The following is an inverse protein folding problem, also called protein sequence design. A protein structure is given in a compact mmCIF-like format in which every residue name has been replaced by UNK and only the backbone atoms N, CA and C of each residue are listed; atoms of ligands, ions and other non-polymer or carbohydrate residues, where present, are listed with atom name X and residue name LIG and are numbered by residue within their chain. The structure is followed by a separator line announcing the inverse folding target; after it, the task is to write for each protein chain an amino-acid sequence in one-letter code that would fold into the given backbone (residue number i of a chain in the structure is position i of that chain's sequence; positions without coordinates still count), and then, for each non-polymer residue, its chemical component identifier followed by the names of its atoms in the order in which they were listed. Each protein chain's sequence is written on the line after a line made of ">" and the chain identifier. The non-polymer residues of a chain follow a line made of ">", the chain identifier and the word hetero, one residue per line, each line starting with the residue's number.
data_IF_118451534715
#
_entry.id   IF_118451534715
#
_cell.length_a   1.000
_cell.length_b   1.000
_cell.length_c   1.000
_cell.angle_alpha   90.00
_cell.angle_beta   90.00
_cell.angle_gamma   90.00
#
_symmetry.space_group_name_H-M   'P 1'
#
loop_
_entity.id
_entity.type
_entity.pdbx_description
1 polymer ?
#
# COMPACT_ATOMS: atom_id res chain seq x y z
N UNK A 1 -27.83 22.75 42.04
CA UNK A 1 -26.87 21.53 41.16
C UNK A 1 -25.68 20.53 41.85
N UNK A 2 -25.44 19.58 41.90
CA UNK A 2 -24.53 18.89 43.54
C UNK A 2 -22.92 19.05 42.23
N UNK A 3 -22.25 19.90 43.09
CA UNK A 3 -20.84 19.14 42.44
C UNK A 3 -20.40 18.23 41.83
N UNK A 4 -21.36 16.84 42.51
CA UNK A 4 -20.75 15.46 41.97
C UNK A 4 -20.59 15.40 40.63
N UNK A 5 -22.01 15.68 40.15
CA UNK A 5 -22.49 15.76 38.82
C UNK A 5 -21.29 16.48 37.51
N UNK A 6 -21.65 17.35 38.10
CA UNK A 6 -20.12 18.28 37.29
C UNK A 6 -18.99 17.59 37.18
N UNK A 7 -18.47 16.81 37.65
CA UNK A 7 -16.76 16.12 38.19
C UNK A 7 -17.57 14.71 36.94
N UNK A 8 -18.62 14.40 37.18
CA UNK A 8 -18.56 13.16 36.01
C UNK A 8 -18.85 13.82 34.54
N UNK A 9 -19.19 14.90 34.28
CA UNK A 9 -19.66 15.49 33.17
C UNK A 9 -18.24 15.64 32.00
N UNK A 10 -17.37 16.78 33.32
CA UNK A 10 -16.29 16.84 32.96
C UNK A 10 -15.14 15.63 32.21
N UNK A 11 -15.41 14.66 32.98
CA UNK A 11 -14.61 13.19 32.76
C UNK A 11 -15.12 12.74 31.61
N UNK A 12 -16.37 12.71 31.12
CA UNK A 12 -16.42 11.96 30.09
C UNK A 12 -16.42 12.86 28.77
N UNK A 13 -16.61 14.16 28.58
CA UNK A 13 -16.23 14.50 28.08
C UNK A 13 -14.47 14.89 27.39
N UNK A 14 -13.67 14.53 28.47
CA UNK A 14 -12.34 14.31 28.28
C UNK A 14 -11.85 13.10 26.91
N UNK A 15 -12.39 12.00 28.26
CA UNK A 15 -12.55 10.48 27.33
C UNK A 15 -12.95 10.74 25.92
N UNK A 16 -14.15 11.40 25.96
CA UNK A 16 -14.59 11.79 24.08
C UNK A 16 -13.60 12.55 23.41
N UNK A 17 -13.04 13.25 23.83
CA UNK A 17 -12.29 14.05 23.65
C UNK A 17 -10.77 13.29 22.81
N UNK A 18 -10.62 12.68 23.76
CA UNK A 18 -9.34 11.82 23.86
C UNK A 18 -9.40 10.82 22.66
N UNK A 19 -10.45 10.04 22.72
CA UNK A 19 -10.83 9.39 21.74
C UNK A 19 -11.26 9.30 20.32
N UNK A 20 -11.16 10.93 19.85
CA UNK A 20 -11.24 11.59 18.50
C UNK A 20 -9.86 12.01 18.39
N UNK A 21 -9.26 12.34 19.39
CA UNK A 21 -7.56 12.78 19.03
C UNK A 21 -6.95 11.56 18.38
N UNK A 22 -7.40 10.22 18.69
CA UNK A 22 -6.59 9.06 18.49
C UNK A 22 -6.65 9.01 17.09
N UNK A 23 -7.48 9.36 16.31
CA UNK A 23 -7.85 9.47 15.21
C UNK A 23 -7.26 10.55 13.74
N UNK A 24 -6.11 11.50 14.61
CA UNK A 24 -5.44 12.25 13.76
C UNK A 24 -3.74 11.61 13.69
N UNK A 25 -3.74 10.85 13.96
CA UNK A 25 -1.72 10.21 13.74
C UNK A 25 -2.25 9.15 12.69
N UNK A 26 -2.77 9.89 11.67
CA UNK A 26 -1.93 9.41 10.04
C UNK A 26 -0.56 9.92 10.24
N UNK A 27 0.44 9.06 10.99
CA UNK A 27 1.83 9.14 10.56
C UNK A 27 2.05 9.14 9.42
N UNK A 28 2.48 10.67 9.30
CA UNK A 28 2.83 11.04 7.55
C UNK A 28 4.28 10.19 7.87
N UNK A 29 4.12 9.00 7.13
CA UNK A 29 5.20 7.90 6.88
C UNK A 29 5.80 8.68 5.56
N UNK A 30 7.12 8.60 5.69
CA UNK A 30 7.76 8.97 4.86
C UNK A 30 7.43 8.67 3.21
N UNK A 31 6.80 9.31 2.52
CA UNK A 31 5.91 9.12 1.19
C UNK A 31 7.26 8.96 0.31
N UNK A 32 7.44 7.78 -0.47
CA UNK A 32 8.19 7.36 -1.37
C UNK A 32 7.87 8.04 -2.70
N UNK A 33 8.61 8.68 -3.61
CA UNK A 33 7.98 8.75 -4.90
C UNK A 33 7.75 7.58 -5.58
N UNK A 34 6.11 7.68 -6.40
CA UNK A 34 5.94 6.67 -6.95
C UNK A 34 7.51 5.85 -8.14
N UNK A 35 8.12 7.15 -8.17
CA UNK A 35 9.67 5.78 -9.21
C UNK A 35 9.93 5.86 -8.45
N UNK A 36 10.75 5.92 -7.32
CA UNK A 36 11.26 5.15 -6.25
C UNK A 36 10.42 4.11 -5.83
N UNK A 37 9.05 4.09 -6.04
CA UNK A 37 8.44 2.78 -5.18
C UNK A 37 8.87 1.68 -6.64
N UNK A 38 8.61 2.44 -7.68
CA UNK A 38 9.00 1.50 -9.00
C UNK A 38 10.14 0.36 -8.74
N UNK A 39 11.77 1.44 -8.49
CA UNK A 39 12.67 1.07 -8.35
C UNK A 39 12.72 0.05 -7.41
N UNK A 40 12.21 0.23 -5.82
CA UNK A 40 12.31 -0.30 -4.95
C UNK A 40 11.36 -1.79 -5.42
N UNK A 41 10.92 -1.81 -5.78
CA UNK A 41 9.88 -3.16 -6.50
C UNK A 41 10.58 -4.22 -7.42
N UNK A 42 11.25 -3.00 -8.26
CA UNK A 42 12.17 -3.87 -9.52
C UNK A 42 13.24 -4.76 -8.77
N UNK A 43 13.98 -3.69 -7.82
CA UNK A 43 15.14 -4.43 -7.33
C UNK A 43 14.17 -5.72 -6.54
N UNK A 44 13.64 -5.59 -5.78
CA UNK A 44 12.81 -6.74 -4.80
C UNK A 44 12.69 -7.70 -6.19
N UNK A 45 12.20 -7.79 -6.84
CA UNK A 45 11.67 -8.64 -8.19
C UNK A 45 12.82 -9.68 -8.37
N UNK A 46 14.07 -8.31 -8.92
CA UNK A 46 15.73 -8.91 -9.04
C UNK A 46 16.15 -10.08 -7.97
N UNK A 47 15.84 -9.16 -6.59
CA UNK A 47 16.53 -10.15 -5.95
C UNK A 47 16.03 -11.61 -5.54
N UNK A 48 14.76 -11.38 -5.77
CA UNK A 48 13.97 -12.74 -5.12
C UNK A 48 14.12 -13.68 -7.35
N UNK A 49 14.67 -13.24 -7.79
CA UNK A 49 15.08 -14.16 -9.18
C UNK A 49 13.31 -14.35 -9.55
N UNK A 50 12.42 -13.23 -9.41
CA UNK A 50 11.17 -12.77 -10.37
C UNK A 50 10.95 -12.15 -11.46
N UNK A 51 12.30 -11.19 -11.57
CA UNK A 51 12.35 -10.67 -12.77
C UNK A 51 13.51 -11.03 -13.89
N UNK A 52 12.37 -10.90 -14.88
CA UNK A 52 13.32 -11.23 -16.58
C UNK A 52 13.64 -9.77 -17.16
N UNK A 53 14.86 -9.62 -18.54
CA UNK A 53 14.43 -8.36 -19.15
C UNK A 53 13.67 -8.00 -19.79
N UNK A 54 12.82 -9.28 -20.48
CA UNK A 54 11.70 -8.78 -20.77
C UNK A 54 10.68 -8.52 -20.33
N UNK A 55 10.84 -8.00 -19.37
CA UNK A 55 9.45 -7.74 -18.26
C UNK A 55 9.40 -5.60 -18.41
N UNK A 56 8.22 -5.43 -18.03
CA UNK A 56 7.80 -3.96 -17.19
C UNK A 56 6.91 -4.14 -16.48
N UNK A 57 7.36 -2.87 -15.55
CA UNK A 57 6.37 -2.32 -14.06
C UNK A 57 5.57 -1.65 -14.92
N UNK A 58 4.21 -1.64 -15.06
CA UNK A 58 3.27 -0.52 -15.36
C UNK A 58 2.41 0.04 -14.31
N UNK A 59 2.57 1.52 -13.66
CA UNK A 59 0.86 1.34 -12.97
C UNK A 59 0.03 1.57 -13.19
N UNK A 60 -0.82 1.01 -12.44
CA UNK A 60 -2.53 0.91 -13.06
C UNK A 60 -3.41 2.04 -12.37
N UNK A 61 -4.58 1.67 -13.11
CA UNK A 61 -5.34 3.13 -13.46
C UNK A 61 -6.50 2.59 -12.00
N UNK A 62 -6.96 3.18 -10.88
CA UNK A 62 -5.75 4.51 -10.25
C UNK A 62 -4.53 3.76 -9.93
N UNK A 63 -3.28 4.84 -9.45
CA UNK A 63 -2.29 4.47 -9.22
C UNK A 63 -2.11 3.91 -8.04
N UNK A 64 -2.79 5.08 -6.66
CA UNK A 64 -2.95 5.33 -5.85
C UNK A 64 -4.22 4.20 -4.92
N UNK A 65 -3.74 3.06 -4.21
CA UNK A 65 -4.77 2.42 -3.80
C UNK A 65 -4.95 2.19 -1.63
N UNK A 66 -5.60 1.58 -1.39
CA UNK A 66 -5.72 0.89 -0.47
C UNK A 66 -5.22 -0.80 -0.16
N UNK A 67 -4.88 -0.89 0.68
CA UNK A 67 -4.70 -2.73 1.29
C UNK A 67 -4.12 -2.27 2.77
N UNK A 68 -5.10 -2.90 3.68
CA UNK A 68 -4.98 -3.62 4.51
C UNK A 68 -4.79 -2.51 5.67
N UNK A 69 -5.37 -1.12 5.47
CA UNK A 69 -5.70 0.35 5.86
C UNK A 69 -3.88 1.17 5.61
N UNK A 70 -3.36 0.69 4.03
CA UNK A 70 -2.11 1.49 4.08
C UNK A 70 -2.18 1.62 2.46
N UNK A 71 -1.93 3.25 2.32
CA UNK A 71 -2.05 3.46 1.09
C UNK A 71 -0.86 2.77 0.52
N UNK A 72 -1.17 2.71 -0.95
CA UNK A 72 -0.08 1.95 -1.51
C UNK A 72 -0.05 2.36 -3.21
N UNK A 73 1.02 2.38 -4.14
CA UNK A 73 0.94 2.64 -5.08
C UNK A 73 0.82 1.13 -5.51
N UNK A 74 0.43 0.33 -7.00
CA UNK A 74 -0.39 -0.60 -7.10
C UNK A 74 0.45 -0.52 -8.92
N UNK A 75 1.11 -1.79 -9.18
CA UNK A 75 1.55 -1.80 -10.19
C UNK A 75 1.34 -2.69 -11.04
N UNK A 76 1.36 -3.14 -12.10
CA UNK A 76 1.17 -4.76 -13.22
C UNK A 76 2.78 -5.26 -13.47
N UNK A 77 3.07 -6.05 -13.34
CA UNK A 77 4.46 -6.82 -14.37
C UNK A 77 3.79 -7.68 -14.98
N UNK A 78 4.52 -6.74 -16.83
CA UNK A 78 3.65 -7.27 -18.11
C UNK A 78 5.42 -7.62 -18.89
N UNK A 79 4.91 -8.45 -19.45
CA UNK A 79 5.89 -8.62 -21.10
C UNK A 79 5.94 -7.28 -21.38
N UNK A 80 6.69 -6.59 -22.07
CA UNK A 80 7.40 -5.66 -22.83
C UNK A 80 6.58 -5.56 -23.91
N UNK A 81 5.97 -4.78 -25.09
CA UNK A 81 5.42 -4.42 -25.87
C UNK A 81 5.90 -4.99 -27.20
N UNK A 82 7.45 -5.12 -27.57
CA UNK A 82 7.81 -6.39 -28.06
C UNK A 82 8.05 -7.44 -28.12
N UNK A 83 7.85 -8.19 -27.28
CA UNK A 83 8.22 -9.39 -26.79
C UNK A 83 7.20 -10.04 -27.80
N UNK A 84 8.00 -11.15 -28.73
CA UNK A 84 6.77 -11.66 -30.21
C UNK A 84 5.76 -12.86 -29.43
N UNK A 85 4.92 -12.83 -29.70
CA UNK A 85 3.53 -13.69 -29.44
C UNK A 85 2.72 -13.56 -27.71
N UNK A 86 3.50 -13.05 -26.72
CA UNK A 86 2.90 -12.20 -25.43
C UNK A 86 3.48 -11.13 -24.95
N UNK A 87 3.55 -10.02 -25.82
CA UNK A 87 3.95 -8.67 -25.78
C UNK A 87 2.75 -7.89 -24.60
N UNK A 88 2.94 -7.43 -23.88
CA UNK A 88 1.89 -6.59 -22.76
C UNK A 88 0.99 -7.29 -22.28
N UNK A 89 1.06 -8.91 -21.87
CA UNK A 89 1.00 -9.57 -21.53
C UNK A 89 0.92 -9.63 -19.50
N UNK A 90 -0.35 -9.85 -19.14
CA UNK A 90 0.02 -9.62 -17.68
C UNK A 90 0.73 -11.05 -17.15
N UNK A 91 1.82 -10.65 -16.07
CA UNK A 91 2.45 -11.70 -15.53
C UNK A 91 1.90 -11.99 -13.73
N UNK A 92 1.38 -10.29 -12.96
CA UNK A 92 1.59 -10.25 -11.58
C UNK A 92 1.10 -8.78 -11.54
N UNK A 93 0.09 -8.86 -10.67
CA UNK A 93 -0.06 -7.50 -9.67
C UNK A 93 0.65 -7.37 -8.43
N UNK A 94 1.14 -6.19 -8.46
CA UNK A 94 1.82 -6.15 -7.32
C UNK A 94 1.98 -4.99 -6.46
N UNK A 95 1.58 -4.47 -5.60
CA UNK A 95 1.40 -3.32 -4.45
C UNK A 95 2.49 -3.04 -3.87
N UNK A 96 2.65 -1.67 -3.32
CA UNK A 96 3.84 -1.30 -2.52
C UNK A 96 3.43 -0.21 -1.81
N UNK A 97 3.58 -0.41 -0.54
CA UNK A 97 3.45 0.81 0.31
C UNK A 97 4.06 1.96 -0.04
N UNK A 98 3.21 3.36 0.09
CA UNK A 98 3.92 4.39 0.03
C UNK A 98 5.32 4.82 0.69
N UNK A 99 5.77 4.37 1.83
CA UNK A 99 6.39 4.49 2.86
C UNK A 99 7.65 3.53 2.04
N UNK A 100 7.45 2.60 0.95
CA UNK A 100 8.54 1.84 0.17
C UNK A 100 8.65 0.84 0.85
N UNK A 101 8.38 0.34 2.30
CA UNK A 101 8.64 -0.70 3.11
C UNK A 101 7.79 -2.05 2.57
N UNK A 102 6.64 -1.91 2.66
CA UNK A 102 5.71 -3.52 2.71
C UNK A 102 5.59 -3.62 0.79
N UNK A 103 6.06 -4.58 0.57
CA UNK A 103 5.39 -5.37 -0.77
C UNK A 103 4.53 -6.19 -0.49
N UNK A 104 3.17 -6.12 -1.41
CA UNK A 104 2.33 -6.91 -1.75
C UNK A 104 2.13 -8.08 -2.91
N UNK A 105 1.63 -8.92 -3.04
CA UNK A 105 1.35 -9.88 -4.15
C UNK A 105 -0.15 -10.20 -4.28
N UNK A 106 -0.73 -10.18 -5.32
CA UNK A 106 -1.90 -10.12 -5.50
C UNK A 106 -2.32 -11.91 -6.11
N UNK A 107 -3.15 -12.76 -5.42
CA UNK A 107 -3.36 -13.90 -5.07
C UNK A 107 -5.02 -14.16 -6.06
N UNK A 108 -4.84 -14.14 -7.58
CA UNK A 108 -5.92 -14.00 -8.52
C UNK A 108 -6.84 -15.32 -7.68
N UNK A 109 -6.31 -16.09 -7.14
CA UNK A 109 -7.18 -17.05 -7.31
C UNK A 109 -7.48 -17.28 -6.04
N UNK A 110 -7.20 -16.84 -4.84
CA UNK A 110 -8.09 -16.49 -3.39
C UNK A 110 -8.90 -14.84 -3.78
N UNK A 111 -8.52 -14.32 -4.40
CA UNK A 111 -8.82 -12.67 -4.67
C UNK A 111 -8.40 -11.54 -3.18
N UNK A 112 -7.24 -12.05 -2.69
CA UNK A 112 -6.40 -11.48 -1.30
C UNK A 112 -4.89 -11.00 -1.95
N UNK A 113 -4.43 -9.73 -1.37
CA UNK A 113 -3.40 -9.20 -1.51
C UNK A 113 -1.96 -10.55 0.04
N UNK A 114 -1.49 -10.62 -0.49
CA UNK A 114 -0.60 -11.25 -0.24
C UNK A 114 1.14 -11.06 0.70
N UNK A 115 1.06 -10.42 1.80
CA UNK A 115 3.18 -9.77 1.84
C UNK A 115 3.82 -10.46 1.51
N UNK A 116 4.64 -9.95 0.87
CA UNK A 116 5.98 -10.62 0.65
C UNK A 116 7.38 -10.23 1.52
N UNK A 117 7.28 -8.81 1.10
CA UNK A 117 8.51 -7.95 2.22
C UNK A 117 7.81 -7.19 3.66
#
# INVERSE_FOLDING_TARGET
>A
MSKKYLLISIGIIVIVIFSICIKCGKNDLPTTSMMDAERILQEYLKSANQWEEEYSLEPTDPVVGEIDNNEVYRFEVRYKENVEEVGSRLINNYAITMDGKTIFLYDPANDQWIIQK
#
